data_IF_029022021210
#
_entry.id   IF_029022021210
#
_cell.length_a   1.000
_cell.length_b   1.000
_cell.length_c   1.000
_cell.angle_alpha   90.00
_cell.angle_beta   90.00
_cell.angle_gamma   90.00
#
_symmetry.space_group_name_H-M   'P 1'
#
loop_
_entity.id
_entity.type
_entity.pdbx_description
1 polymer ?
#
# COMPACT_ATOMS: atom_id res chain seq x y z
N UNK A 1 9.07 21.34 -0.46
CA UNK A 1 10.82 21.98 -0.84
C UNK A 1 10.34 22.62 -1.47
N UNK A 2 11.16 24.22 -1.59
CA UNK A 2 11.35 25.06 -2.81
C UNK A 2 12.59 24.86 -2.59
N UNK A 3 13.11 24.51 -3.76
CA UNK A 3 14.63 24.47 -4.66
C UNK A 3 14.67 25.30 -5.80
N UNK A 4 15.27 26.72 -5.70
CA UNK A 4 15.49 27.35 -7.08
C UNK A 4 16.69 26.95 -7.71
N UNK A 5 16.79 27.05 -9.20
CA UNK A 5 17.94 26.99 -10.16
C UNK A 5 17.95 28.40 -10.20
N UNK A 6 19.11 28.20 -10.11
CA UNK A 6 19.76 29.64 -10.64
C UNK A 6 21.27 29.72 -11.73
N UNK A 7 20.64 30.05 -13.13
CA UNK A 7 22.07 30.24 -13.77
C UNK A 7 23.20 31.04 -13.67
N UNK A 8 24.35 30.54 -13.65
CA UNK A 8 25.19 31.39 -13.78
C UNK A 8 26.86 30.96 -14.07
N UNK A 9 27.16 31.54 -14.59
CA UNK A 9 28.71 31.92 -16.04
C UNK A 9 28.19 30.34 -16.43
N UNK A 10 26.78 30.41 -17.27
CA UNK A 10 27.02 28.98 -17.82
C UNK A 10 26.62 27.59 -17.47
N UNK A 11 26.84 27.60 -15.89
CA UNK A 11 25.71 26.46 -15.19
C UNK A 11 24.81 26.96 -14.46
N UNK A 12 24.18 25.65 -13.74
CA UNK A 12 23.20 25.22 -12.89
C UNK A 12 23.55 25.43 -11.39
N UNK A 13 23.00 26.51 -10.86
CA UNK A 13 23.33 26.07 -9.20
C UNK A 13 21.95 26.13 -8.37
N UNK A 14 21.69 24.94 -7.56
CA UNK A 14 20.24 24.91 -6.62
C UNK A 14 20.60 25.32 -5.42
N UNK A 15 19.66 26.29 -4.97
CA UNK A 15 19.55 26.78 -3.21
C UNK A 15 18.50 26.34 -2.65
N UNK A 16 18.19 26.11 -1.68
CA UNK A 16 17.33 26.26 -0.67
C UNK A 16 16.61 27.39 -0.60
N UNK A 17 15.43 27.60 -0.54
CA UNK A 17 14.81 28.65 -0.93
C UNK A 17 13.16 28.33 0.26
N UNK A 18 13.73 28.40 1.44
CA UNK A 18 13.10 28.58 2.91
C UNK A 18 11.38 28.90 2.68
N UNK A 19 10.63 28.64 3.29
CA UNK A 19 9.17 29.69 2.94
C UNK A 19 9.00 30.88 3.64
N UNK A 20 9.88 30.74 4.85
CA UNK A 20 10.10 31.96 5.89
C UNK A 20 10.89 32.62 6.58
N UNK A 21 12.18 32.45 5.94
CA UNK A 21 13.17 32.81 6.45
C UNK A 21 14.56 32.58 5.39
N UNK A 22 15.57 33.67 4.94
CA UNK A 22 16.60 33.77 4.16
C UNK A 22 17.65 32.44 4.36
N UNK A 23 18.09 31.59 3.56
CA UNK A 23 18.46 30.42 3.59
C UNK A 23 20.47 30.62 3.63
N UNK A 24 20.81 30.66 4.15
CA UNK A 24 22.31 30.71 4.14
C UNK A 24 22.98 29.28 3.77
N UNK A 25 22.21 28.34 3.81
CA UNK A 25 22.72 27.35 2.67
C UNK A 25 23.59 27.56 1.63
N UNK A 26 25.24 26.71 1.33
CA UNK A 26 25.86 26.84 0.15
C UNK A 26 24.91 26.73 -1.37
N UNK A 27 24.82 27.16 -2.36
CA UNK A 27 25.01 26.84 -3.62
C UNK A 27 25.24 25.14 -3.88
N UNK A 28 24.52 24.39 -4.07
CA UNK A 28 25.37 23.37 -5.26
C UNK A 28 24.58 23.26 -6.30
N UNK A 29 26.14 22.50 -7.28
CA UNK A 29 26.08 22.40 -8.81
C UNK A 29 24.84 21.76 -9.14
N UNK A 30 24.00 21.48 -10.32
CA UNK A 30 23.42 20.60 -10.86
C UNK A 30 23.94 18.93 -10.98
N UNK A 31 25.03 18.76 -11.26
CA UNK A 31 25.87 17.72 -11.70
C UNK A 31 25.66 16.92 -10.48
N UNK A 32 26.64 17.62 -9.38
CA UNK A 32 26.71 16.68 -7.87
C UNK A 32 25.49 16.79 -7.26
N UNK A 33 24.49 17.59 -7.51
CA UNK A 33 23.07 17.42 -7.00
C UNK A 33 22.58 16.03 -7.74
N UNK A 34 22.60 16.23 -9.19
CA UNK A 34 22.06 14.80 -9.89
C UNK A 34 23.15 13.46 -9.31
N UNK A 35 24.10 13.60 -9.14
CA UNK A 35 24.78 12.04 -8.52
C UNK A 35 24.37 12.33 -7.17
N UNK A 36 24.24 12.65 -6.73
CA UNK A 36 23.70 12.79 -5.35
C UNK A 36 22.53 12.10 -5.23
N UNK A 37 21.91 12.23 -5.95
CA UNK A 37 19.69 12.14 -6.20
C UNK A 37 20.07 10.74 -6.67
N UNK A 38 20.88 9.92 -7.51
CA UNK A 38 21.12 9.22 -8.29
C UNK A 38 21.10 7.92 -7.42
N UNK A 39 22.12 8.22 -6.61
CA UNK A 39 23.01 7.11 -5.13
C UNK A 39 21.43 7.11 -4.29
N UNK A 40 20.96 8.08 -4.07
CA UNK A 40 19.64 7.88 -3.07
C UNK A 40 18.82 6.71 -3.72
N UNK A 41 18.22 7.26 -4.78
CA UNK A 41 17.28 6.33 -5.48
C UNK A 41 18.05 5.22 -5.79
N UNK A 42 19.24 4.59 -6.07
CA UNK A 42 19.85 3.78 -6.47
C UNK A 42 19.69 2.92 -5.44
N UNK A 43 19.64 3.51 -3.83
CA UNK A 43 19.49 2.52 -2.46
C UNK A 43 18.53 1.89 -2.18
N UNK A 44 17.43 2.58 -2.80
CA UNK A 44 15.75 2.28 -2.98
C UNK A 44 15.31 1.53 -3.90
N UNK A 45 16.45 0.97 -5.19
CA UNK A 45 16.06 0.32 -6.19
C UNK A 45 15.60 -1.35 -5.54
N UNK A 46 14.73 -1.90 -6.80
CA UNK A 46 14.24 -3.13 -6.18
C UNK A 46 15.22 -4.22 -7.12
N UNK A 47 16.11 -5.08 -7.04
CA UNK A 47 16.35 -5.97 -7.60
C UNK A 47 15.91 -6.52 -8.46
N UNK A 48 16.11 -6.70 -9.98
CA UNK A 48 15.27 -7.87 -10.92
C UNK A 48 14.54 -9.28 -9.94
N UNK A 49 15.64 -10.04 -9.70
CA UNK A 49 14.89 -11.50 -9.10
C UNK A 49 14.50 -11.21 -8.03
N UNK A 50 14.10 -10.24 -7.45
CA UNK A 50 13.53 -9.79 -6.08
C UNK A 50 11.87 -9.53 -6.59
N UNK A 51 11.71 -8.49 -7.68
CA UNK A 51 10.50 -8.07 -7.96
C UNK A 51 9.64 -9.35 -8.71
N UNK A 52 10.44 -10.01 -9.51
CA UNK A 52 9.93 -11.94 -9.62
C UNK A 52 9.77 -12.47 -8.54
N UNK A 53 9.99 -12.26 -8.10
CA UNK A 53 9.88 -13.53 -7.18
C UNK A 53 8.50 -12.82 -5.92
N UNK A 54 8.20 -11.40 -6.11
CA UNK A 54 7.23 -10.84 -5.50
C UNK A 54 6.22 -10.56 -6.12
N UNK A 55 6.09 -10.59 -7.51
CA UNK A 55 5.07 -10.88 -8.60
C UNK A 55 4.53 -12.14 -8.47
N UNK A 56 5.21 -13.35 -8.47
CA UNK A 56 5.02 -14.96 -8.46
C UNK A 56 4.02 -15.20 -6.79
N UNK A 57 4.90 -14.30 -6.22
CA UNK A 57 3.90 -14.19 -4.67
C UNK A 57 2.86 -13.65 -4.48
N UNK A 58 2.51 -12.86 -5.42
CA UNK A 58 1.28 -11.69 -5.38
C UNK A 58 0.28 -12.99 -5.95
N UNK A 59 0.66 -13.52 -7.17
CA UNK A 59 -0.64 -14.04 -7.56
C UNK A 59 -0.69 -15.64 -6.99
N UNK A 60 0.33 -15.91 -6.37
CA UNK A 60 -0.20 -16.85 -5.44
C UNK A 60 -0.96 -16.65 -4.33
N UNK A 61 -1.00 -15.60 -3.80
CA UNK A 61 -1.65 -15.04 -2.44
C UNK A 61 -3.36 -14.65 -3.25
N UNK A 62 -3.07 -14.05 -4.53
CA UNK A 62 -4.50 -13.86 -5.05
C UNK A 62 -5.02 -15.14 -5.13
N UNK A 63 -4.36 -16.32 -5.50
CA UNK A 63 -5.62 -17.09 -5.50
C UNK A 63 -5.73 -17.96 -4.23
N UNK A 64 -5.04 -18.00 -3.28
CA UNK A 64 -5.35 -18.65 -2.01
C UNK A 64 -6.43 -17.17 -1.62
N UNK A 65 -6.54 -16.23 -1.58
CA UNK A 65 -7.55 -15.26 -0.98
C UNK A 65 -9.22 -15.17 -1.61
N UNK A 66 -8.65 -15.31 -3.30
CA UNK A 66 -10.32 -16.11 -3.78
C UNK A 66 -10.96 -17.44 -3.30
N UNK A 67 -10.11 -18.47 -3.45
CA UNK A 67 -10.47 -19.78 -2.44
C UNK A 67 -11.30 -19.13 -1.21
N UNK A 68 -10.19 -18.58 -0.19
CA UNK A 68 -10.72 -18.38 0.85
C UNK A 68 -11.59 -17.27 1.23
N UNK A 69 -12.13 -16.06 0.16
CA UNK A 69 -13.64 -15.75 -0.28
C UNK A 69 -14.54 -16.37 -0.53
N UNK A 70 -14.12 -17.29 -1.23
CA UNK A 70 -15.50 -18.30 -1.93
C UNK A 70 -16.18 -18.75 -0.80
N UNK A 71 -14.72 -19.15 -0.14
CA UNK A 71 -15.78 -20.22 1.54
C UNK A 71 -16.38 -19.23 2.24
N UNK A 72 -15.35 -18.03 3.01
CA UNK A 72 -16.40 -17.18 3.74
C UNK A 72 -18.16 -17.22 2.95
N UNK A 73 -18.36 -16.50 1.44
CA UNK A 73 -19.17 -16.04 0.94
C UNK A 73 -20.11 -17.55 0.91
N UNK A 74 -20.05 -18.64 0.70
CA UNK A 74 -20.51 -19.67 0.79
C UNK A 74 -20.75 -20.17 2.21
N UNK A 75 -20.46 -19.76 3.18
CA UNK A 75 -20.58 -20.18 4.56
C UNK A 75 -21.82 -18.77 5.02
N UNK A 76 -21.41 -17.31 4.56
CA UNK A 76 -22.21 -16.52 4.26
C UNK A 76 -23.71 -16.87 4.27
N UNK A 77 -23.74 -17.38 2.78
CA UNK A 77 -25.21 -17.88 2.44
C UNK A 77 -25.73 -18.46 2.58
N UNK A 78 -25.01 -19.84 3.40
CA UNK A 78 -25.56 -21.13 4.31
C UNK A 78 -26.16 -20.20 5.83
N UNK A 79 -25.55 -19.25 6.52
CA UNK A 79 -25.78 -18.68 7.51
C UNK A 79 -27.37 -17.84 6.79
N UNK A 80 -27.28 -16.85 5.90
CA UNK A 80 -28.52 -16.63 5.78
C UNK A 80 -29.35 -16.97 5.19
N UNK A 81 -29.67 -18.32 4.74
CA UNK A 81 -30.74 -19.13 4.59
C UNK A 81 -31.19 -19.90 6.32
N UNK A 82 -30.03 -20.23 6.82
CA UNK A 82 -30.99 -20.59 7.92
C UNK A 82 -31.79 -19.52 9.07
N UNK A 83 -31.25 -18.11 8.49
CA UNK A 83 -31.49 -16.82 9.31
C UNK A 83 -33.05 -17.08 8.34
N UNK A 84 -32.91 -16.97 7.34
CA UNK A 84 -34.42 -16.98 6.48
C UNK A 84 -35.86 -17.92 7.05
N UNK A 85 -35.18 -19.62 6.87
CA UNK A 85 -35.98 -20.26 7.32
C UNK A 85 -36.78 -20.11 8.87
N UNK A 86 -35.55 -19.30 10.03
CA UNK A 86 -36.17 -18.96 11.23
C UNK A 86 -36.84 -17.88 11.46
N UNK A 87 -36.75 -16.84 10.60
CA UNK A 87 -37.82 -15.99 10.04
C UNK A 87 -39.53 -16.20 9.71
N UNK A 88 -38.99 -17.45 8.66
CA UNK A 88 -40.24 -18.14 8.15
C UNK A 88 -40.91 -18.64 9.67
N UNK A 89 -40.23 -19.31 9.95
CA UNK A 89 -40.79 -19.81 11.23
C UNK A 89 -41.53 -18.80 12.29
N UNK A 90 -41.19 -18.24 12.61
CA UNK A 90 -40.99 -16.90 13.26
C UNK A 90 -42.74 -16.33 13.00
N UNK A 91 -42.60 -16.49 11.53
CA UNK A 91 -44.11 -15.93 10.81
C UNK A 91 -44.89 -16.86 11.47
N UNK A 92 -44.60 -18.06 10.95
CA UNK A 92 -45.51 -19.21 11.12
C UNK A 92 -46.42 -19.06 12.49
N UNK A 93 -45.51 -19.21 13.67
CA UNK A 93 -45.58 -19.27 15.03
C UNK A 93 -46.45 -18.05 15.51
N UNK A 94 -46.50 -16.39 14.59
CA UNK A 94 -46.75 -15.44 15.20
C UNK A 94 -48.56 -15.97 14.51
N UNK A 95 -48.22 -16.22 13.20
CA UNK A 95 -49.72 -16.61 12.83
C UNK A 95 -50.91 -17.23 13.50
N UNK A 96 -50.09 -18.43 13.73
CA UNK A 96 -50.70 -19.52 15.16
C UNK A 96 -51.41 -18.99 16.44
N UNK A 97 -50.40 -17.97 16.55
CA UNK A 97 -50.74 -16.98 18.16
C UNK A 97 -50.26 -17.03 19.62
N UNK A 98 -49.32 -17.93 18.82
CA UNK A 98 -47.98 -18.25 19.79
C UNK A 98 -47.05 -17.73 20.61
N UNK A 99 -47.10 -16.45 19.98
CA UNK A 99 -46.16 -15.39 19.78
C UNK A 99 -46.44 -14.18 20.02
N UNK A 100 -45.82 -13.49 21.50
CA UNK A 100 -46.76 -12.51 21.20
C UNK A 100 -46.06 -11.16 20.34
N UNK A 101 -46.54 -10.00 20.05
CA UNK A 101 -46.78 -8.72 18.65
C UNK A 101 -44.96 -7.93 19.45
N UNK A 102 -44.79 -8.22 20.47
CA UNK A 102 -43.82 -7.33 20.98
C UNK A 102 -42.78 -8.30 20.73
N UNK A 103 -42.33 -9.68 21.61
CA UNK A 103 -41.56 -10.61 20.90
C UNK A 103 -41.01 -10.88 19.44
N UNK A 104 -42.39 -11.05 19.11
CA UNK A 104 -42.06 -11.33 17.22
C UNK A 104 -41.44 -10.04 16.86
N UNK A 105 -41.66 -8.80 16.97
CA UNK A 105 -40.73 -7.77 16.32
C UNK A 105 -39.38 -7.32 16.87
N UNK A 106 -39.07 -7.98 18.26
CA UNK A 106 -37.63 -7.90 18.50
C UNK A 106 -36.79 -8.91 17.69
N UNK A 107 -37.15 -10.47 17.67
CA UNK A 107 -36.80 -11.51 17.27
C UNK A 107 -36.88 -11.26 15.87
N UNK A 108 -37.46 -10.48 15.05
CA UNK A 108 -37.55 -10.21 13.79
C UNK A 108 -36.41 -8.87 13.60
N UNK A 109 -36.25 -8.18 14.52
CA UNK A 109 -35.13 -7.09 13.92
C UNK A 109 -33.73 -8.00 14.36
N UNK A 110 -33.73 -8.48 15.31
CA UNK A 110 -32.59 -9.40 15.82
C UNK A 110 -32.03 -9.80 14.46
N UNK A 111 -32.80 -11.11 14.08
CA UNK A 111 -32.07 -11.38 12.47
C UNK A 111 -32.33 -10.98 11.74
N UNK A 112 -33.04 -9.65 11.26
CA UNK A 112 -32.80 -8.89 10.20
C UNK A 112 -31.23 -7.84 10.24
N UNK A 113 -31.20 -7.63 11.23
CA UNK A 113 -29.73 -7.12 11.87
C UNK A 113 -28.46 -7.94 11.52
N UNK A 114 -28.70 -9.43 12.08
CA UNK A 114 -27.64 -10.57 11.33
C UNK A 114 -27.63 -10.88 10.18
N UNK A 115 -28.78 -10.45 9.59
CA UNK A 115 -28.81 -11.01 7.85
C UNK A 115 -27.82 -9.43 7.31
N UNK A 116 -28.52 -8.29 7.33
CA UNK A 116 -27.73 -7.30 6.63
C UNK A 116 -25.78 -7.44 7.35
N UNK A 117 -25.71 -7.82 8.53
CA UNK A 117 -24.29 -7.52 8.73
C UNK A 117 -23.83 -8.88 7.92
N UNK A 118 -24.08 -9.87 7.90
CA UNK A 118 -23.41 -10.91 7.11
C UNK A 118 -23.75 -9.91 5.50
N UNK A 119 -24.41 -9.97 4.82
CA UNK A 119 -24.65 -9.29 3.23
C UNK A 119 -23.49 -8.31 3.38
N UNK A 120 -23.34 -7.53 4.27
CA UNK A 120 -22.35 -6.03 4.46
C UNK A 120 -20.87 -6.72 4.43
N UNK A 121 -20.80 -7.53 4.68
CA UNK A 121 -19.26 -8.25 5.34
C UNK A 121 -18.99 -8.71 4.03
N UNK A 122 -19.93 -9.85 3.28
CA UNK A 122 -19.81 -10.41 2.41
C UNK A 122 -19.58 -9.31 0.61
N UNK A 123 -20.30 -8.33 0.67
CA UNK A 123 -20.09 -7.19 -0.15
C UNK A 123 -18.55 -6.47 0.17
N UNK A 124 -17.98 -6.04 1.41
CA UNK A 124 -16.80 -5.38 1.87
C UNK A 124 -15.68 -6.43 1.17
N UNK A 125 -15.97 -7.71 1.54
CA UNK A 125 -14.58 -8.19 0.77
C UNK A 125 -14.88 -8.74 -0.74
N UNK A 126 -16.03 -9.26 -1.39
CA UNK A 126 -15.84 -8.86 -2.64
C UNK A 126 -15.26 -7.39 -3.15
N UNK A 127 -15.65 -6.21 -2.66
CA UNK A 127 -14.86 -5.13 -3.08
C UNK A 127 -13.14 -5.03 -2.50
N UNK A 128 -12.61 -5.27 -1.90
CA UNK A 128 -11.75 -4.82 -1.06
C UNK A 128 -10.37 -5.85 -1.19
N UNK A 129 -10.79 -7.02 -1.46
CA UNK A 129 -10.08 -8.39 -1.76
C UNK A 129 -8.66 -8.14 -2.66
N UNK A 130 -9.23 -7.78 -3.87
CA UNK A 130 -7.88 -7.14 -4.98
C UNK A 130 -7.19 -5.86 -4.77
N UNK A 131 -8.21 -5.09 -4.41
CA UNK A 131 -7.89 -3.30 -4.05
C UNK A 131 -6.23 -3.00 -3.73
N UNK A 132 -5.35 -3.89 -3.00
CA UNK A 132 -3.69 -3.85 -2.88
C UNK A 132 -3.07 -4.35 -3.79
N UNK A 133 -3.46 -5.02 -4.90
CA UNK A 133 -2.51 -5.85 -6.02
C UNK A 133 -2.02 -4.85 -6.86
N UNK A 134 -2.85 -3.85 -7.54
CA UNK A 134 -3.01 -3.27 -8.68
C UNK A 134 -1.74 -2.11 -8.10
N UNK A 135 -2.19 -1.47 -6.87
CA UNK A 135 -0.70 -0.67 -6.34
C UNK A 135 0.24 -1.42 -6.04
N UNK A 136 0.37 -2.76 -5.54
CA UNK A 136 1.23 -3.29 -5.59
C UNK A 136 2.36 -4.01 -6.51
N UNK A 137 1.53 -4.22 -7.41
CA UNK A 137 2.16 -4.88 -8.88
C UNK A 137 2.77 -3.70 -9.29
N UNK A 138 2.17 -1.91 -9.27
CA UNK A 138 2.34 -0.58 -9.99
C UNK A 138 3.76 -0.14 -9.35
N UNK A 139 3.74 -0.48 -8.56
CA UNK A 139 4.92 -0.11 -7.21
C UNK A 139 6.08 -0.98 -7.88
N UNK A 140 6.47 -2.17 -7.49
CA UNK A 140 7.28 -3.15 -8.24
C UNK A 140 7.78 -2.57 -9.21
N UNK A 141 6.92 -2.62 -10.97
CA UNK A 141 7.16 -2.26 -11.84
C UNK A 141 7.95 -0.88 -11.96
N UNK A 142 7.67 0.18 -10.92
CA UNK A 142 8.07 1.25 -10.56
C UNK A 142 9.52 1.19 -9.89
N UNK A 143 9.59 0.01 -8.86
CA UNK A 143 10.86 0.04 -8.12
C UNK A 143 11.73 -0.42 -8.99
N UNK A 144 11.92 -1.50 -9.78
CA UNK A 144 12.56 -2.58 -10.69
C UNK A 144 13.61 -1.59 -11.69
N UNK A 145 12.69 -0.45 -12.40
CA UNK A 145 12.80 0.57 -13.04
C UNK A 145 13.84 1.79 -12.58
N UNK A 146 13.78 1.67 -10.92
CA UNK A 146 14.46 2.86 -10.75
C UNK A 146 16.25 2.87 -11.33
N UNK A 147 16.71 1.61 -10.97
CA UNK A 147 18.15 1.55 -11.50
C UNK A 147 18.82 1.79 -12.80
N UNK A 148 17.60 2.08 -14.15
CA UNK A 148 17.66 2.19 -14.76
C UNK A 148 17.81 4.09 -14.76
N UNK A 149 16.41 4.59 -14.34
CA UNK A 149 16.52 5.64 -14.20
C UNK A 149 17.82 6.40 -13.21
N UNK A 150 18.52 5.57 -12.42
CA UNK A 150 19.55 6.57 -11.46
C UNK A 150 20.64 6.62 -12.34
N UNK A 151 20.76 6.01 -13.57
CA UNK A 151 22.04 6.12 -14.31
C UNK A 151 21.73 6.79 -16.12
N UNK A 152 20.49 6.88 -16.07
CA UNK A 152 19.93 8.36 -17.20
C UNK A 152 20.24 9.38 -16.48
N UNK A 153 20.51 10.22 -18.13
CA UNK A 153 20.73 11.56 -17.95
C UNK A 153 19.78 12.31 -17.81
N UNK A 154 18.25 11.78 -17.93
CA UNK A 154 17.30 12.74 -17.94
C UNK A 154 16.54 12.92 -16.19
N UNK A 155 16.90 14.23 -16.07
CA UNK A 155 16.77 15.15 -14.75
C UNK A 155 15.45 14.94 -14.63
N UNK A 156 14.37 15.11 -15.35
CA UNK A 156 12.59 15.17 -15.38
C UNK A 156 12.32 14.44 -14.59
N UNK A 157 12.70 13.25 -15.55
CA UNK A 157 12.28 11.88 -14.83
C UNK A 157 12.67 11.38 -13.68
N UNK A 158 14.23 11.62 -12.88
CA UNK A 158 14.60 12.05 -11.55
C UNK A 158 13.80 12.79 -10.89
N UNK A 159 13.81 13.78 -11.19
CA UNK A 159 12.90 14.68 -10.25
C UNK A 159 11.24 14.05 -10.33
N UNK A 160 10.56 13.70 -11.03
CA UNK A 160 9.69 13.01 -10.95
C UNK A 160 9.77 11.74 -9.69
N UNK A 161 10.21 10.87 -9.70
CA UNK A 161 10.76 9.75 -9.33
C UNK A 161 11.20 10.24 -7.67
N UNK A 162 11.95 11.43 -7.80
CA UNK A 162 12.85 11.39 -6.26
C UNK A 162 11.06 12.05 -5.36
N UNK A 163 10.37 13.21 -5.92
CA UNK A 163 9.42 13.55 -5.41
C UNK A 163 8.28 12.50 -5.20
N UNK A 164 7.97 10.98 -5.97
CA UNK A 164 7.26 10.22 -5.37
C UNK A 164 8.17 9.25 -4.34
N UNK A 165 9.13 8.52 -4.60
CA UNK A 165 10.09 8.50 -3.50
C UNK A 165 10.37 8.81 -2.25
N UNK A 166 10.48 9.95 -2.30
CA UNK A 166 11.15 10.95 -0.18
C UNK A 166 9.47 11.80 -0.28
N UNK A 167 9.31 12.08 -1.41
CA UNK A 167 7.86 12.87 -0.71
C UNK A 167 8.67 14.71 -0.45
N UNK A 168 7.89 15.01 0.90
CA UNK A 168 8.55 16.28 1.40
C UNK A 168 9.66 15.97 2.16
N UNK A 169 9.69 14.80 2.41
CA UNK A 169 11.38 14.28 3.51
C UNK A 169 12.55 14.54 2.76
N UNK A 170 12.47 14.76 1.54
CA UNK A 170 13.73 15.41 0.69
C UNK A 170 14.22 16.97 0.81
N UNK A 171 15.43 16.93 1.69
CA UNK A 171 16.00 17.93 1.51
C UNK A 171 17.51 18.12 1.19
N UNK A 172 17.51 19.54 1.20
CA UNK A 172 18.82 20.36 1.15
C UNK A 172 19.63 20.90 2.25
N UNK A 173 20.59 20.67 2.15
CA UNK A 173 21.10 20.92 3.80
C UNK A 173 23.01 21.00 3.33
N UNK A 174 23.66 21.60 3.40
CA UNK A 174 25.33 22.15 3.63
C UNK A 174 25.54 20.83 2.33
N UNK A 175 25.27 21.40 0.81
CA UNK A 175 25.62 20.52 -0.21
C UNK A 175 25.10 19.46 -0.30
N UNK A 176 24.32 18.74 0.52
CA UNK A 176 24.07 17.25 0.56
C UNK A 176 22.46 16.75 0.67
N UNK A 177 22.43 16.49 -0.46
CA UNK A 177 20.73 15.38 -0.11
C UNK A 177 20.74 14.92 0.61
N UNK A 178 19.36 14.70 1.59
CA UNK A 178 19.00 13.77 2.49
C UNK A 178 17.74 13.29 2.08
N UNK A 179 17.33 12.73 2.26
CA UNK A 179 15.62 11.90 2.48
C UNK A 179 15.53 10.76 3.17
N UNK A 180 14.74 10.39 3.79
CA UNK A 180 13.99 9.42 3.96
C UNK A 180 12.93 9.11 2.97
N UNK A 181 13.28 7.50 2.59
CA UNK A 181 11.98 7.33 1.50
C UNK A 181 10.51 6.94 2.26
N UNK A 182 9.70 7.41 1.69
CA UNK A 182 8.19 6.86 1.84
C UNK A 182 7.95 5.36 1.72
N UNK A 183 7.04 4.90 2.62
CA UNK A 183 6.04 3.92 2.18
C UNK A 183 5.50 3.69 0.97
N UNK A 184 5.81 2.53 0.03
CA UNK A 184 6.85 1.23 0.48
C UNK A 184 8.03 1.42 0.14
N UNK A 185 8.57 2.22 -0.15
CA UNK A 185 10.79 2.51 -0.66
C UNK A 185 11.07 2.08 0.32
N UNK A 186 10.52 2.65 1.77
CA UNK A 186 11.23 2.69 3.35
C UNK A 186 11.48 0.53 3.31
N UNK A 187 10.54 0.32 3.16
CA UNK A 187 10.05 -1.48 3.25
C UNK A 187 11.58 -1.64 2.57
N UNK A 188 11.32 -1.59 1.26
CA UNK A 188 12.88 -2.27 0.44
C UNK A 188 14.33 -1.72 0.70
N UNK A 189 14.15 -0.64 1.33
CA UNK A 189 15.60 -0.12 1.90
C UNK A 189 16.26 -0.73 3.10
N UNK A 190 14.95 -1.25 3.87
CA UNK A 190 15.58 -1.53 5.19
C UNK A 190 15.82 -3.38 4.47
N UNK A 191 14.62 -3.72 3.62
CA UNK A 191 15.27 -5.20 3.28
C UNK A 191 16.53 -5.34 2.33
N UNK A 192 16.96 -4.38 1.84
CA UNK A 192 18.07 -4.52 1.27
C UNK A 192 19.63 -4.52 2.00
N UNK A 193 19.51 -3.80 3.22
CA UNK A 193 20.35 -3.34 4.21
C UNK A 193 20.07 -4.18 5.79
N UNK A 194 19.26 -5.53 5.32
CA UNK A 194 19.24 -6.53 6.19
C UNK A 194 19.55 -7.96 5.26
N UNK A 195 19.78 -7.75 3.97
CA UNK A 195 20.47 -8.65 3.34
C UNK A 195 21.66 -9.59 3.71
N UNK A 196 22.44 -10.57 4.03
CA UNK A 196 23.09 -10.85 4.35
C UNK A 196 23.68 -10.81 6.17
N UNK A 197 22.45 -10.04 7.01
CA UNK A 197 22.17 -10.48 8.15
C UNK A 197 21.37 -11.41 8.62
N UNK A 198 19.90 -11.39 7.78
CA UNK A 198 19.42 -12.01 8.13
C UNK A 198 18.67 -12.81 7.34
N UNK A 199 18.32 -14.43 7.53
CA UNK A 199 17.50 -15.82 6.58
C UNK A 199 16.78 -14.56 5.52
N UNK A 200 16.70 -14.92 4.34
CA UNK A 200 16.11 -14.01 3.14
C UNK A 200 14.71 -14.08 3.21
N UNK A 201 14.18 -15.39 3.87
CA UNK A 201 12.75 -15.82 4.26
C UNK A 201 12.24 -14.69 5.03
N UNK A 202 12.96 -13.71 6.46
CA UNK A 202 12.46 -13.28 7.01
C UNK A 202 12.42 -11.78 6.53
N UNK A 203 12.96 -11.76 5.29
CA UNK A 203 13.06 -10.28 4.98
C UNK A 203 12.24 -10.12 3.75
N UNK A 204 11.68 -10.75 3.38
CA UNK A 204 10.98 -10.65 2.22
C UNK A 204 9.19 -10.76 2.62
N UNK A 205 9.03 -12.01 3.78
CA UNK A 205 7.22 -12.07 3.67
C UNK A 205 7.09 -12.19 5.26
N UNK A 206 5.99 -11.77 6.08
CA UNK A 206 5.24 -12.09 6.90
C UNK A 206 4.86 -13.60 6.61
N UNK A 207 4.85 -14.73 8.07
CA UNK A 207 4.21 -16.12 8.34
C UNK A 207 2.56 -15.62 7.29
N UNK A 208 2.18 -14.77 7.11
CA UNK A 208 0.88 -14.72 6.85
C UNK A 208 0.67 -14.02 5.02
N UNK A 209 1.80 -14.08 4.22
CA UNK A 209 2.03 -13.98 2.87
C UNK A 209 2.23 -12.35 2.72
N UNK A 210 1.99 -11.73 1.82
CA UNK A 210 2.26 -10.34 1.27
C UNK A 210 0.62 -9.36 1.37
N UNK A 211 -0.75 -10.20 1.24
CA UNK A 211 -1.58 -9.82 1.25
C UNK A 211 -1.46 -8.45 2.83
N UNK A 212 -2.12 -7.26 2.90
CA UNK A 212 -1.81 -6.76 4.10
C UNK A 212 -3.34 -7.37 4.82
N UNK A 213 -3.23 -7.71 6.48
CA UNK A 213 -4.59 -8.25 6.97
C UNK A 213 -5.18 -6.81 6.62
N UNK A 214 -6.67 -8.08 6.33
CA UNK A 214 -8.11 -6.84 6.54
C UNK A 214 -8.04 -6.58 7.60
N UNK A 215 -7.48 -5.38 8.32
CA UNK A 215 -8.01 -4.83 9.34
C UNK A 215 -8.72 -4.58 9.74
N UNK A 216 -9.73 -5.33 10.60
CA UNK A 216 -11.01 -4.87 10.64
C UNK A 216 -11.11 -3.28 11.87
N UNK A 217 -11.59 -2.73 10.54
CA UNK A 217 -11.86 -1.05 11.16
C UNK A 217 -13.33 -0.78 10.64
#
# INVERSE_FOLDING_TARGET
MMITAEKQKGHIYYRCTKKKVRCLQPYIREEELDRQLSSLIQKVSLRADWAEKLLAMAEKDKAVSAQSVSAFVQESQIKIRAINTKLQRLLDGYLEQDIEREIYREQKTKLLMEKKSLDEKMARIEQKQNDWLEPFQSWIKVASTLVKIARDNDLLQKKVIAKEIFGSNLRLASRAVRGEPVFPYLSALRAAESVGQKSESLILVGGAGIEPALSAV
#
